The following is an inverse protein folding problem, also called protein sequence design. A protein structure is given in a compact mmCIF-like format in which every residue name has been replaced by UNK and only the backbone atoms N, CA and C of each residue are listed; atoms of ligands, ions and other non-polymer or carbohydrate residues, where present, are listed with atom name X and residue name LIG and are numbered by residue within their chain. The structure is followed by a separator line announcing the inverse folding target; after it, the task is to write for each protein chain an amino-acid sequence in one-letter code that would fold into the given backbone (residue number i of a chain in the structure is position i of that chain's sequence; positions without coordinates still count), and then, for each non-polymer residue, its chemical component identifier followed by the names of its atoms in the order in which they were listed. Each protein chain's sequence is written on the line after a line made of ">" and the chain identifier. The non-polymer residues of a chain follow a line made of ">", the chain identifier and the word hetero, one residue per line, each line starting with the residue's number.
data_IF_088579115255
#
_entry.id   IF_088579115255
#
_cell.length_a   1.000
_cell.length_b   1.000
_cell.length_c   1.000
_cell.angle_alpha   90.00
_cell.angle_beta   90.00
_cell.angle_gamma   90.00
#
_symmetry.space_group_name_H-M   'P 1'
#
loop_
_entity.id
_entity.type
_entity.pdbx_description
1 polymer ?
#
# COMPACT_ATOMS: atom_id res chain seq x y z
N UNK A 1 -18.48 -2.62 10.34
CA UNK A 1 -17.65 -1.67 9.55
C UNK A 1 -17.66 -2.55 8.16
N UNK A 2 -17.69 -1.70 6.97
CA UNK A 2 -18.20 -2.09 5.60
C UNK A 2 -16.83 -2.15 4.90
N UNK A 3 -16.54 -2.81 3.72
CA UNK A 3 -15.25 -2.68 3.29
C UNK A 3 -15.62 -2.91 1.78
N UNK A 4 -14.98 -2.25 0.91
CA UNK A 4 -14.50 -3.11 -0.60
C UNK A 4 -13.18 -3.56 -0.97
N UNK A 5 -13.23 -4.75 -1.56
CA UNK A 5 -11.71 -5.05 -2.20
C UNK A 5 -12.04 -4.76 -3.69
N UNK A 6 -11.09 -4.13 -4.27
CA UNK A 6 -10.87 -3.79 -5.51
C UNK A 6 -10.44 -4.91 -6.18
N UNK A 7 -10.78 -5.56 -7.26
CA UNK A 7 -10.18 -6.43 -8.41
C UNK A 7 -10.00 -6.18 -9.68
N UNK A 8 -8.73 -6.30 -9.97
CA UNK A 8 -8.33 -6.05 -11.27
C UNK A 8 -7.64 -7.31 -11.66
N UNK A 9 -7.58 -7.58 -13.24
CA UNK A 9 -7.19 -8.51 -13.89
C UNK A 9 -6.01 -8.96 -13.93
N UNK A 10 -5.39 -9.83 -13.42
CA UNK A 10 -4.13 -10.64 -13.17
C UNK A 10 -4.02 -10.36 -11.43
N UNK A 11 -4.87 -9.78 -10.24
CA UNK A 11 -4.87 -9.39 -8.73
C UNK A 11 -4.96 -10.93 -8.55
N UNK A 12 -4.27 -11.32 -7.74
CA UNK A 12 -4.47 -12.69 -7.16
C UNK A 12 -4.22 -12.94 -5.66
N UNK A 13 -3.99 -11.70 -4.79
CA UNK A 13 -4.33 -11.56 -3.17
C UNK A 13 -5.69 -10.96 -2.98
N UNK A 14 -6.63 -10.90 -3.90
CA UNK A 14 -7.64 -10.22 -3.67
C UNK A 14 -8.66 -11.12 -2.71
N UNK A 15 -8.88 -12.24 -2.90
CA UNK A 15 -9.72 -12.99 -2.11
C UNK A 15 -9.26 -13.15 -0.50
N UNK A 16 -7.45 -13.50 -0.90
CA UNK A 16 -6.36 -14.05 0.56
C UNK A 16 -6.95 -12.22 1.75
N UNK A 17 -7.14 -11.26 0.70
CA UNK A 17 -7.70 -10.19 1.40
C UNK A 17 -9.19 -9.84 1.76
N UNK A 18 -10.08 -10.05 1.33
CA UNK A 18 -11.46 -10.57 1.86
C UNK A 18 -11.63 -11.74 2.65
N UNK A 19 -10.72 -12.83 2.89
CA UNK A 19 -10.62 -13.92 4.13
C UNK A 19 -10.09 -13.38 5.03
N UNK A 20 -9.32 -12.32 4.91
CA UNK A 20 -8.41 -11.64 6.39
C UNK A 20 -9.44 -10.87 7.01
N UNK A 21 -10.20 -9.88 5.90
CA UNK A 21 -11.64 -9.38 6.62
C UNK A 21 -12.33 -9.51 7.30
N UNK A 22 -12.62 -10.71 6.71
CA UNK A 22 -13.76 -11.66 7.35
C UNK A 22 -12.85 -11.99 8.35
N UNK A 23 -12.14 -12.53 8.70
CA UNK A 23 -11.72 -12.92 10.12
C UNK A 23 -11.55 -11.57 10.98
N UNK A 24 -11.25 -10.93 10.69
CA UNK A 24 -11.84 -9.81 11.58
C UNK A 24 -13.07 -9.26 11.43
N UNK A 25 -14.34 -9.88 11.15
CA UNK A 25 -15.55 -9.86 10.92
C UNK A 25 -16.21 -8.23 10.76
N UNK A 26 -14.75 -7.93 9.67
CA UNK A 26 -15.30 -6.89 8.52
C UNK A 26 -16.15 -7.23 7.56
N UNK A 27 -17.32 -6.82 7.13
CA UNK A 27 -18.42 -7.10 6.05
C UNK A 27 -17.48 -6.78 4.41
N UNK A 28 -17.17 -7.52 3.59
CA UNK A 28 -16.18 -6.91 2.22
C UNK A 28 -17.41 -7.33 1.38
N UNK A 29 -17.29 -6.61 0.29
CA UNK A 29 -17.65 -7.08 -1.12
C UNK A 29 -16.70 -6.46 -2.23
N UNK A 30 -16.77 -7.49 -2.87
CA UNK A 30 -15.26 -7.48 -4.32
C UNK A 30 -16.11 -6.97 -5.25
N UNK A 31 -15.20 -5.64 -6.14
CA UNK A 31 -15.69 -4.85 -6.46
C UNK A 31 -14.63 -4.72 -7.82
N UNK A 32 -15.48 -5.41 -9.04
CA UNK A 32 -13.97 -4.92 -10.34
C UNK A 32 -14.20 -3.67 -10.97
N UNK A 33 -13.02 -3.88 -11.01
CA UNK A 33 -11.94 -2.68 -11.93
C UNK A 33 -12.54 -1.66 -12.55
N UNK A 34 -13.95 -2.61 -13.88
CA UNK A 34 -14.66 -1.73 -14.87
C UNK A 34 -15.79 -1.25 -14.29
N UNK A 35 -16.05 -1.78 -12.58
CA UNK A 35 -17.56 -0.90 -12.27
C UNK A 35 -17.09 0.81 -12.33
N UNK A 36 -18.79 1.72 -12.44
CA UNK A 36 -18.84 2.68 -12.46
C UNK A 36 -18.84 3.67 -11.22
N UNK A 37 -19.01 2.51 -10.12
CA UNK A 37 -19.55 3.71 -8.81
C UNK A 37 -18.70 2.31 -8.06
N UNK A 38 -18.03 3.16 -6.87
CA UNK A 38 -17.94 2.43 -5.46
C UNK A 38 -18.87 1.92 -4.70
N UNK A 39 -19.68 1.14 -4.41
CA UNK A 39 -20.07 0.87 -3.16
C UNK A 39 -19.89 1.74 -1.99
N UNK A 40 -21.08 2.39 -1.28
CA UNK A 40 -20.78 3.11 0.06
C UNK A 40 -19.85 2.30 0.84
N UNK A 41 -18.88 2.88 1.62
CA UNK A 41 -17.49 1.84 2.03
C UNK A 41 -17.00 2.78 3.46
N UNK A 42 -16.52 2.45 4.45
CA UNK A 42 -16.04 2.75 5.20
C UNK A 42 -14.39 2.72 4.89
N UNK A 43 -13.93 1.28 4.28
CA UNK A 43 -12.93 1.43 3.65
C UNK A 43 -12.39 0.51 2.54
N UNK A 44 -11.46 1.09 1.90
CA UNK A 44 -11.53 0.59 0.39
C UNK A 44 -9.77 0.14 0.37
N UNK A 45 -10.05 -1.26 -0.14
CA UNK A 45 -8.72 -2.04 -0.24
C UNK A 45 -8.44 -2.30 -1.58
N UNK A 46 -7.21 -1.50 -1.84
CA UNK A 46 -6.17 -2.22 -3.07
C UNK A 46 -5.22 -3.21 -2.90
N UNK A 47 -5.83 -4.56 -3.39
CA UNK A 47 -5.13 -5.87 -2.97
C UNK A 47 -3.72 -5.64 -3.41
N UNK A 48 -3.00 -6.83 -3.07
CA UNK A 48 -1.84 -7.12 -3.73
C UNK A 48 -2.08 -8.30 -5.04
N UNK A 49 -1.08 -8.57 -5.52
CA UNK A 49 -0.98 -9.27 -6.73
C UNK A 49 -0.28 -8.95 -7.74
N UNK A 50 -0.90 -9.29 -9.33
CA UNK A 50 0.47 -8.55 -10.91
C UNK A 50 -0.81 -8.12 -11.61
N UNK A 51 -1.59 -6.97 -10.72
CA UNK A 51 -2.47 -6.82 -12.10
C UNK A 51 -2.28 -6.12 -13.21
N UNK A 52 -3.00 -6.79 -13.94
CA UNK A 52 -2.51 -6.72 -15.95
C UNK A 52 -1.00 -6.98 -16.00
N UNK A 53 -0.55 -8.13 -14.78
CA UNK A 53 0.70 -8.87 -15.35
C UNK A 53 1.75 -7.87 -15.18
N UNK A 54 1.28 -6.55 -15.00
CA UNK A 54 2.56 -5.96 -14.29
C UNK A 54 3.14 -5.16 -16.17
N UNK A 55 2.13 -5.32 -16.84
CA UNK A 55 2.48 -4.99 -18.09
C UNK A 55 2.68 -3.15 -18.01
N UNK A 56 4.01 -2.82 -18.67
CA UNK A 56 5.15 -1.16 -18.84
C UNK A 56 5.79 -1.22 -17.45
N UNK A 57 4.81 -0.94 -16.49
CA UNK A 57 5.29 -1.48 -14.98
C UNK A 57 4.21 -1.58 -13.95
N UNK A 58 4.60 -1.64 -13.14
CA UNK A 58 3.44 -2.37 -11.82
C UNK A 58 2.95 -0.89 -11.25
N UNK A 59 1.47 -1.55 -11.33
CA UNK A 59 0.21 -0.72 -10.98
C UNK A 59 0.07 0.46 -12.23
N UNK A 60 0.67 0.30 -13.13
CA UNK A 60 0.20 1.49 -14.15
C UNK A 60 -0.63 1.54 -15.05
N UNK A 61 -1.53 0.17 -15.14
CA UNK A 61 -2.53 -0.45 -16.21
C UNK A 61 -3.68 0.35 -15.09
N UNK A 62 -3.65 -0.72 -14.14
CA UNK A 62 -4.89 -0.56 -13.26
C UNK A 62 -5.16 0.66 -12.62
N UNK A 63 -4.33 2.20 -12.37
CA UNK A 63 -4.22 2.91 -12.37
C UNK A 63 -4.99 3.61 -12.79
N UNK A 64 -5.32 3.23 -14.43
CA UNK A 64 -6.34 4.01 -15.33
C UNK A 64 -7.61 3.18 -15.24
N UNK A 65 -7.66 2.39 -14.41
CA UNK A 65 -9.28 1.55 -14.42
C UNK A 65 -9.89 2.80 -13.73
N UNK A 66 -11.28 2.53 -14.39
CA UNK A 66 -12.80 2.99 -13.93
C UNK A 66 -12.99 3.46 -12.93
N UNK A 67 -12.83 2.36 -12.38
CA UNK A 67 -13.50 2.61 -10.37
C UNK A 67 -12.06 3.25 -9.32
N UNK A 68 -10.78 3.34 -10.06
CA UNK A 68 -9.94 4.51 -9.42
C UNK A 68 -10.49 5.63 -9.44
N UNK A 69 -11.23 6.55 -10.11
CA UNK A 69 -11.59 7.87 -9.89
C UNK A 69 -12.41 7.95 -8.83
N UNK A 70 -13.45 6.77 -8.75
CA UNK A 70 -14.59 6.89 -7.04
C UNK A 70 -13.47 6.23 -5.91
N UNK A 71 -12.35 5.86 -6.33
CA UNK A 71 -11.56 5.44 -5.09
C UNK A 71 -10.90 6.95 -4.98
N UNK A 72 -10.09 7.64 -5.69
CA UNK A 72 -9.36 9.03 -5.13
C UNK A 72 -10.43 9.47 -4.25
N UNK A 73 -11.75 9.67 -5.16
CA UNK A 73 -13.03 10.84 -4.13
C UNK A 73 -12.70 10.34 -2.93
N UNK A 74 -13.25 8.87 -2.39
CA UNK A 74 -13.16 8.40 -1.12
C UNK A 74 -12.10 8.47 -0.60
N UNK A 75 -10.75 8.69 -0.97
CA UNK A 75 -9.75 8.85 -0.04
C UNK A 75 -9.43 10.69 0.10
N UNK A 76 -9.99 11.17 -1.08
CA UNK A 76 -10.19 12.44 -0.71
C UNK A 76 -11.26 13.45 -0.32
N UNK A 77 -12.35 12.31 0.46
CA UNK A 77 -13.26 12.53 1.51
C UNK A 77 -13.15 12.29 2.81
N UNK A 78 -11.62 11.48 2.84
CA UNK A 78 -11.01 11.04 4.25
C UNK A 78 -11.45 9.83 4.92
N UNK A 79 -12.22 9.36 3.55
CA UNK A 79 -12.64 7.66 3.34
C UNK A 79 -10.88 6.78 3.84
N UNK A 80 -11.27 5.45 4.25
CA UNK A 80 -9.96 4.84 4.85
C UNK A 80 -9.60 4.26 3.71
N UNK A 81 -8.10 3.98 3.17
CA UNK A 81 -7.93 3.65 1.89
C UNK A 81 -6.46 2.83 2.44
N UNK A 82 -6.77 1.50 1.95
CA UNK A 82 -5.19 0.63 2.57
C UNK A 82 -4.80 -0.32 0.59
N UNK A 83 -3.41 0.41 0.23
CA UNK A 83 -2.96 0.30 -0.52
C UNK A 83 -1.94 -0.92 -0.25
N UNK A 84 -1.79 -2.73 -0.72
CA UNK A 84 -0.82 -3.73 -0.22
C UNK A 84 -0.16 -3.96 -1.57
N UNK A 85 1.14 -4.07 -1.38
CA UNK A 85 1.89 -4.85 -2.21
C UNK A 85 1.91 -3.66 -3.60
N UNK A 86 1.15 -4.71 -4.65
CA UNK A 86 0.56 -4.51 -6.42
C UNK A 86 0.00 -3.04 -5.79
N UNK A 87 -0.79 -2.98 -4.73
CA UNK A 87 -2.24 -2.14 -4.61
C UNK A 87 -1.30 -0.68 -3.89
N UNK A 88 -0.12 -0.84 -3.37
CA UNK A 88 0.69 0.55 -3.12
C UNK A 88 1.06 1.37 -4.42
N UNK A 89 1.50 0.36 -4.92
CA UNK A 89 1.66 0.81 -6.50
C UNK A 89 1.11 1.61 -7.29
N UNK A 90 0.26 1.21 -7.42
CA UNK A 90 -1.30 1.59 -7.74
C UNK A 90 -1.43 3.25 -7.25
N UNK A 91 -1.46 2.92 -6.31
CA UNK A 91 -2.04 4.53 -5.63
C UNK A 91 -0.75 5.51 -5.60
N UNK A 92 0.59 5.01 -5.57
CA UNK A 92 1.59 5.98 -6.21
C UNK A 92 1.32 6.23 -7.50
N UNK A 93 0.91 5.36 -8.80
CA UNK A 93 0.79 5.79 -9.93
C UNK A 93 -0.30 6.62 -10.36
N UNK A 94 -1.44 6.60 -9.30
CA UNK A 94 -2.38 7.83 -9.09
C UNK A 94 -2.28 8.91 -9.14
N UNK A 95 -0.51 9.12 -8.45
CA UNK A 95 -0.20 10.45 -7.77
C UNK A 95 -0.95 10.53 -6.45
N UNK A 96 -1.87 9.74 -5.92
CA UNK A 96 -2.65 10.13 -4.53
C UNK A 96 -1.18 9.61 -3.34
N UNK A 97 -0.19 9.13 -3.79
CA UNK A 97 1.04 8.77 -3.01
C UNK A 97 1.92 9.70 -3.53
N UNK A 98 3.16 10.50 -3.17
CA UNK A 98 3.80 11.19 -3.38
C UNK A 98 5.28 9.94 -3.62
N UNK A 99 5.86 10.18 -4.73
CA UNK A 99 7.43 8.82 -5.17
C UNK A 99 7.34 8.55 -6.12
N UNK A 100 7.93 7.69 -6.60
CA UNK A 100 8.22 6.46 -7.07
C UNK A 100 8.59 5.41 -6.97
N UNK A 101 8.38 4.04 -7.43
CA UNK A 101 8.61 2.42 -7.41
C UNK A 101 9.82 2.60 -8.68
N UNK A 102 11.10 1.87 -8.14
CA UNK A 102 11.81 2.14 -9.25
C UNK A 102 12.28 0.55 -8.98
N UNK A 103 13.22 -0.23 -10.04
CA UNK A 103 13.39 -1.32 -9.50
C UNK A 103 14.08 -1.95 -8.78
N UNK A 104 14.61 -2.93 -8.26
CA UNK A 104 15.11 -2.98 -7.22
C UNK A 104 16.67 -2.98 -7.60
N UNK A 105 17.53 -2.91 -6.75
CA UNK A 105 18.57 -2.23 -6.86
C UNK A 105 19.88 -3.05 -7.78
N UNK A 106 19.26 -4.54 -7.33
CA UNK A 106 20.00 -5.98 -8.28
C UNK A 106 19.29 -6.60 -9.18
N UNK A 107 18.27 -5.63 -9.78
CA UNK A 107 17.57 -6.05 -10.73
C UNK A 107 17.19 -7.56 -10.79
N UNK A 108 16.66 -8.09 -9.30
CA UNK A 108 16.23 -9.24 -9.09
C UNK A 108 15.01 -8.94 -8.15
N UNK A 109 13.93 -10.23 -8.52
CA UNK A 109 13.37 -9.88 -7.40
C UNK A 109 13.47 -10.35 -6.10
N UNK A 110 13.16 -9.98 -5.56
CA UNK A 110 13.17 -10.37 -3.77
C UNK A 110 11.76 -10.74 -3.33
N UNK A 111 12.32 -11.93 -3.13
CA UNK A 111 11.18 -12.96 -2.12
C UNK A 111 11.74 -13.25 -0.74
N UNK A 112 11.43 -12.07 0.70
CA UNK A 112 11.98 -12.49 1.74
C UNK A 112 10.98 -11.94 2.96
N UNK A 113 11.40 -12.51 4.31
CA UNK A 113 11.69 -11.56 5.59
C UNK A 113 12.23 -9.99 5.29
N UNK A 114 11.41 -9.43 5.91
CA UNK A 114 12.26 -7.97 6.42
C UNK A 114 11.58 -7.66 7.43
N UNK A 115 12.45 -6.53 8.35
CA UNK A 115 12.26 -6.21 9.48
C UNK A 115 11.71 -4.40 9.49
N UNK A 116 10.61 -4.45 9.96
CA UNK A 116 10.06 -3.45 9.74
C UNK A 116 10.10 -2.47 11.43
N UNK A 117 10.44 -1.42 11.59
CA UNK A 117 10.18 -0.22 12.77
C UNK A 117 9.19 0.46 12.57
N UNK A 118 8.10 0.19 13.76
CA UNK A 118 7.10 1.30 13.47
C UNK A 118 7.49 2.76 14.09
N UNK A 119 7.38 3.68 13.06
CA UNK A 119 7.74 5.09 13.25
C UNK A 119 6.40 6.25 13.32
N UNK A 120 5.40 5.93 13.10
CA UNK A 120 4.50 6.75 13.03
C UNK A 120 2.99 5.57 13.48
N UNK A 121 2.64 5.97 14.90
CA UNK A 121 1.28 4.99 16.10
C UNK A 121 0.24 5.75 15.49
N UNK A 122 -0.06 7.19 14.94
CA UNK A 122 -0.85 8.12 14.62
C UNK A 122 -1.85 7.56 13.94
N UNK A 123 -1.52 6.37 12.47
CA UNK A 123 -1.97 6.31 11.52
C UNK A 123 -3.59 5.46 12.14
N UNK A 124 -4.55 5.46 11.51
CA UNK A 124 -5.76 4.66 12.34
C UNK A 124 -5.46 3.43 11.51
N UNK A 125 -4.31 2.55 11.02
CA UNK A 125 -3.88 1.39 10.48
C UNK A 125 -2.93 1.09 11.65
N UNK A 126 -1.97 1.87 12.44
CA UNK A 126 -0.87 1.37 13.40
C UNK A 126 -1.34 1.55 14.99
N UNK A 127 -2.80 1.75 15.23
CA UNK A 127 -3.20 2.44 16.53
C UNK A 127 -2.86 1.56 17.49
N UNK A 128 -2.50 -0.14 17.71
CA UNK A 128 -2.07 -1.09 18.44
C UNK A 128 -1.00 -1.32 18.25
N UNK A 129 -0.10 -0.50 17.71
CA UNK A 129 1.32 -0.38 17.66
C UNK A 129 1.84 0.70 18.68
N UNK A 130 3.52 0.27 19.08
CA UNK A 130 3.79 1.05 19.57
C UNK A 130 5.08 1.41 19.04
N UNK A 131 5.95 2.75 19.13
CA UNK A 131 7.03 3.13 18.21
C UNK A 131 8.27 2.13 18.52
N UNK A 132 8.27 1.49 19.69
CA UNK A 132 9.44 0.14 19.63
C UNK A 132 9.07 -1.05 18.94
N UNK A 133 7.86 -1.13 18.67
CA UNK A 133 7.41 -2.24 17.83
C UNK A 133 8.35 -2.75 16.23
N UNK A 134 8.86 -4.08 16.55
CA UNK A 134 10.17 -4.40 15.13
C UNK A 134 8.91 -5.43 14.76
N UNK A 135 8.13 -5.34 13.37
CA UNK A 135 7.53 -6.31 12.84
C UNK A 135 7.89 -7.02 11.75
N UNK A 136 7.66 -8.42 11.33
CA UNK A 136 8.22 -9.36 10.50
C UNK A 136 7.41 -8.68 9.46
N UNK A 137 7.61 -8.77 8.03
CA UNK A 137 6.61 -9.22 6.72
C UNK A 137 7.31 -9.36 5.77
N UNK A 138 6.55 -10.34 4.93
CA UNK A 138 7.18 -11.32 3.59
C UNK A 138 6.68 -10.27 2.93
N UNK A 139 8.10 -9.58 1.79
CA UNK A 139 8.58 -8.68 0.85
C UNK A 139 8.55 -9.60 -0.50
N UNK A 140 7.69 -9.32 -1.52
CA UNK A 140 7.99 -10.16 -2.68
C UNK A 140 7.67 -9.30 -4.09
N UNK A 141 8.45 -8.52 -4.21
CA UNK A 141 8.56 -7.73 -5.60
C UNK A 141 9.98 -7.58 -6.88
N UNK A 142 9.73 -7.04 -7.72
CA UNK A 142 10.47 -6.73 -8.55
C UNK A 142 11.11 -5.23 -8.50
N UNK A 143 9.84 -4.38 -8.15
CA UNK A 143 9.71 -2.87 -8.13
C UNK A 143 9.45 -2.52 -6.97
N UNK A 144 10.22 -2.68 -5.81
CA UNK A 144 10.13 -2.23 -4.54
C UNK A 144 10.96 -1.10 -3.86
N UNK A 145 11.89 -0.62 -4.63
CA UNK A 145 12.32 0.46 -4.36
C UNK A 145 12.08 1.83 -4.61
N UNK A 146 11.76 2.31 -3.41
CA UNK A 146 10.89 3.57 -3.43
C UNK A 146 12.17 4.91 -3.69
N UNK A 147 11.61 5.87 -4.99
CA UNK A 147 12.46 6.69 -4.62
C UNK A 147 11.70 7.70 -4.66
N UNK A 148 12.39 9.48 -3.91
CA UNK A 148 11.89 10.50 -3.98
C UNK A 148 12.36 11.46 -3.85
N UNK A 149 12.58 13.30 -3.86
CA UNK A 149 13.46 13.78 -3.50
C UNK A 149 13.43 14.09 -2.11
N UNK A 150 15.17 14.76 -1.81
CA UNK A 150 15.17 15.49 -0.51
C UNK A 150 14.09 16.00 0.10
N UNK A 151 13.58 17.00 -0.76
CA UNK A 151 12.33 18.00 -0.19
C UNK A 151 11.16 17.21 0.23
N UNK A 152 10.82 16.46 -0.65
CA UNK A 152 9.45 15.62 -0.43
C UNK A 152 9.90 14.36 1.12
N UNK A 153 10.85 14.21 0.89
CA UNK A 153 11.62 13.17 1.81
C UNK A 153 11.04 13.94 3.21
N UNK A 154 11.72 15.37 3.33
CA UNK A 154 11.62 15.96 4.86
C UNK A 154 10.02 16.30 4.82
N UNK A 155 9.18 16.51 3.69
CA UNK A 155 8.27 17.01 3.95
C UNK A 155 7.14 15.75 4.65
N UNK A 156 7.41 14.30 4.19
CA UNK A 156 6.94 12.99 4.87
C UNK A 156 7.21 12.73 5.92
N UNK A 157 8.32 13.46 6.63
CA UNK A 157 8.74 12.65 8.02
C UNK A 157 8.25 13.99 8.76
N UNK A 158 8.11 15.47 8.10
CA UNK A 158 7.50 16.56 9.15
C UNK A 158 5.91 16.24 9.57
N UNK A 159 5.39 15.65 8.47
CA UNK A 159 4.19 15.10 8.63
C UNK A 159 3.72 13.95 8.99
N UNK A 160 4.68 13.32 9.00
CA UNK A 160 4.69 11.95 10.16
C UNK A 160 3.76 10.98 9.03
N UNK A 161 3.91 10.90 7.93
CA UNK A 161 3.35 10.27 6.51
C UNK A 161 4.63 8.80 6.52
N UNK A 162 5.11 8.75 7.18
CA UNK A 162 5.75 6.93 7.19
C UNK A 162 5.46 6.77 8.39
N UNK A 163 4.75 5.03 7.97
CA UNK A 163 4.48 4.59 9.27
C UNK A 163 5.16 3.41 9.60
N UNK A 164 6.14 3.29 8.53
CA UNK A 164 7.21 1.73 8.99
C UNK A 164 8.80 2.42 7.96
N UNK A 165 9.92 1.73 9.09
CA UNK A 165 11.20 2.17 8.21
C UNK A 165 12.08 0.21 8.26
N UNK A 166 12.26 -0.04 7.16
CA UNK A 166 13.08 -1.03 7.05
C UNK A 166 14.59 -0.78 8.57
N UNK A 167 14.50 -2.25 8.75
CA UNK A 167 15.62 -1.94 9.73
C UNK A 167 16.12 -3.59 10.34
N UNK A 168 17.23 -3.52 11.04
CA UNK A 168 17.91 -4.71 11.22
C UNK A 168 16.68 -5.70 12.13
N UNK A 169 17.13 -6.83 12.82
CA UNK A 169 16.45 -7.42 14.15
C UNK A 169 16.78 -6.35 15.42
N UNK A 170 17.58 -5.92 15.51
CA UNK A 170 17.47 -4.78 16.80
C UNK A 170 16.77 -3.70 16.40
N UNK A 171 16.34 -3.42 15.59
CA UNK A 171 15.73 -2.35 15.14
C UNK A 171 16.56 -1.20 14.95
N UNK A 172 17.38 -1.18 14.63
CA UNK A 172 18.37 -0.10 13.36
C UNK A 172 18.07 0.04 12.34
N UNK A 173 17.73 1.50 11.88
CA UNK A 173 17.44 2.11 10.79
C UNK A 173 18.42 1.68 9.89
N UNK A 174 18.41 0.59 8.92
CA UNK A 174 19.75 0.83 7.71
C UNK A 174 19.04 1.52 6.35
N UNK A 175 20.14 1.90 6.07
CA UNK A 175 20.32 2.95 4.80
C UNK A 175 20.01 2.45 3.53
N UNK A 176 20.18 1.41 3.34
CA UNK A 176 20.31 0.43 2.06
C UNK A 176 18.54 0.23 1.94
N UNK A 177 17.94 0.20 2.44
CA UNK A 177 16.23 0.52 2.29
C UNK A 177 15.39 1.76 2.97
N UNK A 178 15.17 2.55 2.18
CA UNK A 178 14.53 3.60 2.35
C UNK A 178 13.26 3.60 1.92
N UNK A 179 12.58 3.55 3.16
CA UNK A 179 10.98 4.37 3.16
C UNK A 179 9.85 3.08 2.64
N UNK A 180 9.34 2.64 3.40
CA UNK A 180 7.91 2.10 3.10
C UNK A 180 6.96 3.09 4.12
N UNK A 181 6.45 3.71 2.51
CA UNK A 181 5.31 4.62 3.20
C UNK A 181 3.99 3.83 3.03
N UNK A 182 3.47 3.68 4.21
CA UNK A 182 2.21 3.34 4.36
C UNK A 182 1.04 4.32 4.21
N UNK A 183 0.24 5.12 3.46
CA UNK A 183 -0.30 6.20 3.38
C UNK A 183 -1.52 5.99 4.18
N UNK A 184 -1.84 7.03 5.22
CA UNK A 184 -3.12 7.09 5.57
C UNK A 184 -3.60 8.62 5.66
N UNK A 185 -4.14 9.00 4.41
CA UNK A 185 -5.16 10.00 4.55
C UNK A 185 -6.35 10.05 5.78
N UNK A 186 -6.74 10.27 6.74
CA UNK A 186 -7.53 10.01 7.57
C UNK A 186 -7.79 11.79 7.59
#
# INVERSE_FOLDING_TARGET
>A
MKSSVIVFPGSNCDRDVAVALEKFQIKNQMVWHNESNLPKSDLVVLPGGFSYGDYLRTGCIASKSRIINDVLKHANKGGLLLGICNGFQILIETGLLPGVLLRNKKLRFLSKNVFLKVVNVNSKFCLNYNKKNIITLPIAHNEGNYFTNNELLKKLEDKNLIAFKYCNEKGDITVSYTHLTLPTKA
#
